data_IF_332422327694
#
_entry.id   IF_332422327694
#
_cell.length_a   1.000
_cell.length_b   1.000
_cell.length_c   1.000
_cell.angle_alpha   90.00
_cell.angle_beta   90.00
_cell.angle_gamma   90.00
#
_symmetry.space_group_name_H-M   'P 1'
#
loop_
_entity.id
_entity.type
_entity.pdbx_description
1 polymer ?
#
# COMPACT_ATOMS: atom_id res chain seq x y z
N UNK A 1 -21.56 -0.54 -18.51
CA UNK A 1 -20.80 0.28 -18.20
C UNK A 1 -19.07 -0.27 -18.30
N UNK A 2 -18.60 0.92 -18.50
CA UNK A 2 -17.15 0.29 -18.52
C UNK A 2 -16.35 -0.33 -16.95
N UNK A 3 -16.02 -1.26 -16.91
CA UNK A 3 -15.26 -1.52 -16.06
C UNK A 3 -14.23 -0.48 -15.15
N UNK A 4 -13.70 0.10 -13.72
CA UNK A 4 -13.25 0.31 -13.62
C UNK A 4 -11.64 0.31 -13.86
N UNK A 5 -10.54 1.15 -13.81
CA UNK A 5 -9.24 0.97 -13.95
C UNK A 5 -8.74 0.44 -11.97
N UNK A 6 -7.24 -0.52 -11.85
CA UNK A 6 -6.29 -1.01 -10.99
C UNK A 6 -5.26 -0.53 -11.18
N UNK A 7 -5.18 0.58 -10.33
CA UNK A 7 -3.62 1.09 -10.09
C UNK A 7 -3.38 -0.14 -8.86
N UNK A 8 -1.59 -0.51 -8.90
CA UNK A 8 -1.10 -0.98 -8.07
C UNK A 8 -0.07 -0.76 -7.66
N UNK A 9 0.56 -0.16 -6.33
CA UNK A 9 1.52 0.17 -5.97
C UNK A 9 2.18 -0.34 -5.56
N UNK A 10 3.04 -1.64 -5.67
CA UNK A 10 4.35 -2.51 -5.39
C UNK A 10 5.50 -2.28 -4.76
N UNK A 11 5.81 -2.70 -3.58
CA UNK A 11 6.74 -2.43 -3.08
C UNK A 11 7.67 -4.08 -2.65
N UNK A 12 8.63 -3.87 -2.53
CA UNK A 12 9.66 -5.17 -1.55
C UNK A 12 9.52 -5.04 -0.21
N UNK A 13 9.14 -3.82 0.60
CA UNK A 13 9.03 -4.08 1.75
C UNK A 13 7.90 -2.86 2.42
N UNK A 14 8.04 -2.97 4.18
CA UNK A 14 7.17 -2.02 4.83
C UNK A 14 8.23 -0.48 4.62
N UNK A 15 7.45 0.63 4.30
CA UNK A 15 8.45 1.72 4.58
C UNK A 15 9.49 2.30 3.12
N UNK A 16 8.96 1.89 1.91
CA UNK A 16 9.96 1.87 0.81
C UNK A 16 9.03 2.83 0.42
N UNK A 17 7.68 3.89 0.80
CA UNK A 17 6.68 4.90 0.25
C UNK A 17 5.80 4.69 -0.48
N UNK A 18 5.18 3.60 -0.58
CA UNK A 18 4.02 3.25 -1.20
C UNK A 18 2.69 4.06 -1.08
N UNK A 19 2.35 3.80 -0.17
CA UNK A 19 1.33 4.51 0.77
C UNK A 19 1.40 6.53 0.11
N UNK A 20 2.78 6.91 0.32
CA UNK A 20 3.06 8.11 0.33
C UNK A 20 3.23 8.44 -1.36
N UNK A 21 3.38 7.52 -2.32
CA UNK A 21 3.53 7.57 -3.87
C UNK A 21 2.34 7.77 -4.37
N UNK A 22 1.30 6.51 -4.02
CA UNK A 22 -0.41 6.76 -3.82
C UNK A 22 -0.69 7.97 -3.88
N UNK A 23 -1.04 8.70 -2.72
CA UNK A 23 -1.39 10.07 -2.11
C UNK A 23 -0.58 10.92 -3.06
N UNK A 24 0.28 11.08 -3.66
CA UNK A 24 1.31 12.13 -4.34
C UNK A 24 0.27 11.98 -5.32
N UNK A 25 0.46 10.84 -6.60
CA UNK A 25 -0.34 10.74 -7.38
C UNK A 25 -1.81 10.93 -7.70
N UNK A 26 -2.52 10.39 -6.73
CA UNK A 26 -4.24 10.95 -5.87
C UNK A 26 -4.11 12.46 -6.24
N UNK A 27 -3.16 13.12 -5.44
CA UNK A 27 -3.57 14.56 -5.22
C UNK A 27 -3.00 15.25 -6.88
N UNK A 28 -1.84 14.74 -7.15
CA UNK A 28 -2.09 15.68 -8.56
C UNK A 28 -3.07 15.39 -9.33
N UNK A 29 -3.89 14.02 -9.76
CA UNK A 29 -5.13 13.98 -10.56
C UNK A 29 -6.57 14.69 -9.78
N UNK A 30 -6.21 14.77 -8.73
CA UNK A 30 -7.52 15.65 -7.55
C UNK A 30 -7.06 17.43 -8.35
N UNK A 31 -5.90 17.48 -8.75
CA UNK A 31 -5.34 18.79 -9.17
C UNK A 31 -5.96 19.43 -10.43
N UNK A 32 -5.89 18.29 -11.20
CA UNK A 32 -6.49 18.34 -12.45
C UNK A 32 -8.58 18.06 -12.27
N UNK A 33 -8.58 18.10 -11.48
CA UNK A 33 -10.04 18.61 -11.44
C UNK A 33 -10.83 16.74 -11.18
N UNK A 34 -10.09 16.03 -11.21
CA UNK A 34 -10.35 14.33 -10.84
C UNK A 34 -11.34 14.24 -9.46
N UNK A 35 -12.38 13.64 -9.39
CA UNK A 35 -13.05 13.45 -8.31
C UNK A 35 -12.34 12.53 -7.64
N UNK A 36 -11.65 12.21 -6.33
CA UNK A 36 -10.64 11.40 -5.66
C UNK A 36 -11.16 11.40 -4.18
N UNK A 37 -11.17 10.13 -3.38
CA UNK A 37 -11.76 10.40 -1.97
C UNK A 37 -10.47 8.84 -1.91
N UNK A 38 -10.08 9.46 -0.15
CA UNK A 38 -9.37 8.34 0.12
C UNK A 38 -10.58 7.60 0.77
N UNK A 39 -10.73 6.00 0.89
CA UNK A 39 -11.55 5.13 1.02
C UNK A 39 -10.79 4.52 2.64
N UNK A 40 -9.46 3.70 2.58
CA UNK A 40 -9.10 3.42 3.40
C UNK A 40 -7.63 3.71 3.04
N UNK A 41 -6.69 4.32 4.49
CA UNK A 41 -5.51 4.66 4.68
C UNK A 41 -5.12 3.45 6.04
N UNK A 42 -3.70 3.14 5.71
CA UNK A 42 -3.52 2.51 6.99
C UNK A 42 -2.67 3.39 8.33
N UNK A 43 -3.05 3.29 9.31
CA UNK A 43 -3.36 4.07 10.23
C UNK A 43 -1.43 3.85 11.00
N UNK A 44 -0.97 5.45 11.65
CA UNK A 44 0.12 5.19 11.57
C UNK A 44 0.96 5.43 10.45
N UNK A 45 0.59 6.62 10.03
CA UNK A 45 1.69 6.94 8.56
C UNK A 45 2.42 8.27 9.18
N UNK A 46 3.70 8.19 8.10
CA UNK A 46 4.96 9.68 8.30
C UNK A 46 4.05 10.72 8.41
N UNK A 47 4.31 11.51 9.50
CA UNK A 47 3.80 13.34 9.39
C UNK A 47 3.46 13.73 7.73
N UNK A 48 4.67 13.76 6.96
CA UNK A 48 4.46 13.98 5.62
C UNK A 48 3.68 12.93 4.76
N UNK A 49 3.10 12.04 4.60
CA UNK A 49 2.37 11.22 3.97
C UNK A 49 0.81 11.63 4.43
N UNK A 50 0.92 11.65 6.13
CA UNK A 50 -0.27 12.57 6.43
C UNK A 50 -0.90 14.20 5.74
N UNK A 51 0.58 14.45 6.07
CA UNK A 51 0.33 16.07 5.46
C UNK A 51 -0.12 15.93 3.69
N UNK A 52 -0.14 15.10 2.94
CA UNK A 52 -0.65 14.51 1.92
C UNK A 52 -2.06 14.06 1.72
N UNK A 53 -2.68 13.23 2.71
CA UNK A 53 -3.92 12.84 3.04
C UNK A 53 -4.99 14.15 2.92
N UNK A 54 -4.05 15.30 4.06
CA UNK A 54 -5.44 16.06 4.74
C UNK A 54 -5.85 17.13 3.27
N UNK A 55 -5.11 16.90 2.15
CA UNK A 55 -5.54 17.54 0.89
C UNK A 55 -7.04 16.73 0.03
N UNK A 56 -6.90 15.71 0.10
CA UNK A 56 -8.12 14.48 -0.49
C UNK A 56 -9.17 14.82 0.48
N UNK A 57 -10.46 14.49 -0.12
CA UNK A 57 -11.65 14.25 0.84
C UNK A 57 -11.17 12.36 1.38
N UNK A 58 -11.46 12.49 2.40
CA UNK A 58 -11.44 11.13 2.93
C UNK A 58 -13.05 10.76 3.69
N UNK A 59 -13.11 9.26 3.35
CA UNK A 59 -14.60 8.69 3.60
C UNK A 59 -14.54 8.57 5.10
N UNK A 60 -15.62 8.51 6.43
CA UNK A 60 -15.68 7.79 7.39
C UNK A 60 -15.27 6.88 7.36
N UNK A 61 -14.63 6.10 8.01
CA UNK A 61 -14.12 4.72 8.15
C UNK A 61 -15.48 3.59 9.06
N UNK A 62 -15.92 2.36 8.46
CA UNK A 62 -16.48 1.57 9.49
C UNK A 62 -15.50 1.21 10.79
N UNK A 63 -16.30 0.92 11.48
CA UNK A 63 -15.46 0.74 13.41
C UNK A 63 -16.28 -0.97 13.69
N UNK A 64 -14.76 -1.45 13.64
CA UNK A 64 -15.53 -3.13 13.86
C UNK A 64 -15.28 -3.20 15.21
N UNK A 65 -15.77 -3.46 15.94
CA UNK A 65 -15.16 -4.12 17.54
C UNK A 65 -15.82 -5.16 18.21
N UNK A 66 -14.84 -5.96 18.52
CA UNK A 66 -15.07 -6.86 19.37
C UNK A 66 -14.40 -7.18 20.88
N UNK A 67 -14.53 -8.33 21.70
CA UNK A 67 -14.12 -7.75 23.13
C UNK A 67 -13.04 -7.69 23.07
N UNK A 68 -11.54 -8.15 22.54
CA UNK A 68 -10.44 -7.76 22.36
C UNK A 68 -9.50 -6.64 21.76
N UNK A 69 -10.44 -5.65 20.79
CA UNK A 69 -9.84 -4.93 19.62
C UNK A 69 -10.92 -4.39 19.13
N UNK A 70 -10.58 -2.66 19.01
CA UNK A 70 -11.32 -1.91 17.72
C UNK A 70 -10.54 -1.68 16.64
N UNK A 71 -11.09 -2.29 15.29
CA UNK A 71 -10.50 -1.51 14.11
C UNK A 71 -11.13 -0.94 13.18
N UNK A 72 -10.98 -0.17 12.37
CA UNK A 72 -11.32 0.82 11.69
C UNK A 72 -11.20 -0.20 10.23
N UNK A 73 -12.18 -0.11 9.33
CA UNK A 73 -12.53 -0.79 8.35
C UNK A 73 -12.86 0.11 6.81
N UNK A 74 -12.60 -0.25 5.76
CA UNK A 74 -12.70 0.43 4.44
C UNK A 74 -14.68 0.03 4.61
N UNK A 75 -15.30 1.71 4.30
CA UNK A 75 -16.73 0.97 4.26
C UNK A 75 -17.52 1.36 2.25
N UNK A 76 -17.11 0.12 2.31
CA UNK A 76 -17.57 -0.51 0.53
C UNK A 76 -19.30 0.21 0.26
N UNK A 77 -19.91 0.35 1.10
CA UNK A 77 -21.46 0.74 0.97
C UNK A 77 -21.69 2.13 0.45
N UNK A 78 -20.62 2.67 1.61
CA UNK A 78 -20.45 4.01 1.37
C UNK A 78 -19.95 4.85 -0.05
N UNK A 79 -18.77 4.20 -0.29
CA UNK A 79 -17.86 3.89 -1.75
C UNK A 79 -18.57 3.68 -2.65
N UNK A 80 -19.67 2.99 -2.62
CA UNK A 80 -20.66 2.71 -3.93
C UNK A 80 -21.68 4.02 -3.96
N UNK A 81 -22.04 3.95 -2.87
CA UNK A 81 -23.26 5.13 -2.86
C UNK A 81 -22.51 6.60 -3.44
N UNK A 82 -21.29 6.81 -2.55
CA UNK A 82 -20.68 8.07 -3.04
C UNK A 82 -19.73 8.13 -4.45
N UNK A 83 -19.54 7.10 -4.85
CA UNK A 83 -18.99 6.83 -6.75
C UNK A 83 -18.42 7.55 -7.33
N UNK A 84 -17.06 7.82 -6.42
CA UNK A 84 -15.82 8.35 -7.11
C UNK A 84 -15.79 8.69 -8.42
N UNK A 85 -14.95 9.45 -8.98
CA UNK A 85 -13.87 8.60 -9.85
C UNK A 85 -12.96 7.51 -10.09
N UNK A 86 -12.25 8.16 -8.54
CA UNK A 86 -10.80 7.12 -8.26
C UNK A 86 -11.03 7.33 -6.87
N UNK A 87 -10.97 6.23 -6.44
CA UNK A 87 -10.66 5.98 -4.54
C UNK A 87 -9.55 5.24 -4.21
N UNK A 88 -8.75 5.68 -3.27
CA UNK A 88 -7.69 4.80 -2.87
C UNK A 88 -7.45 4.19 -1.57
N UNK A 89 -7.19 2.86 -1.80
CA UNK A 89 -7.39 1.99 -0.61
C UNK A 89 -6.66 1.72 -0.63
N UNK A 90 -5.56 1.65 0.67
CA UNK A 90 -4.32 1.34 0.70
C UNK A 90 -4.26 -0.26 1.55
N UNK A 91 -3.36 -1.42 1.46
CA UNK A 91 -3.34 -2.86 1.57
C UNK A 91 -4.58 -3.61 0.94
N UNK A 92 -3.87 -4.05 -0.27
CA UNK A 92 -4.79 -4.46 -1.50
C UNK A 92 -4.99 -6.20 -0.87
N UNK A 93 -4.11 -6.55 0.55
CA UNK A 93 -4.23 -8.30 0.80
C UNK A 93 -5.16 -8.21 2.22
N UNK A 94 -5.10 -6.95 2.52
CA UNK A 94 -5.53 -7.04 4.29
C UNK A 94 -7.19 -8.01 4.14
N UNK A 95 -7.39 -8.65 5.40
CA UNK A 95 -8.22 -9.46 6.05
C UNK A 95 -9.32 -8.61 6.41
N UNK A 96 -10.43 -8.61 5.92
CA UNK A 96 -11.18 -7.62 6.24
C UNK A 96 -11.99 -8.38 7.16
N UNK A 97 -12.40 -7.75 8.38
CA UNK A 97 -13.15 -7.95 10.03
C UNK A 97 -13.97 -8.90 9.53
N UNK A 98 -14.44 -9.71 10.36
CA UNK A 98 -15.90 -10.73 10.36
C UNK A 98 -16.64 -9.71 10.80
N UNK A 99 -17.89 -10.50 9.49
CA UNK A 99 -19.56 -9.78 9.38
C UNK A 99 -19.12 -8.46 8.48
N UNK A 100 -18.28 -8.51 7.61
CA UNK A 100 -17.70 -7.08 6.46
C UNK A 100 -18.44 -8.26 5.33
N UNK A 101 -19.23 -7.40 4.32
CA UNK A 101 -19.29 -8.12 3.53
C UNK A 101 -18.85 -8.84 2.72
N UNK A 102 -17.54 -8.71 2.52
CA UNK A 102 -16.06 -9.67 2.18
C UNK A 102 -15.29 -10.21 2.82
N UNK A 103 -14.69 -10.88 2.93
CA UNK A 103 -13.78 -11.45 3.73
C UNK A 103 -12.85 -11.07 3.72
N UNK A 104 -11.76 -10.51 2.20
CA UNK A 104 -10.32 -9.60 1.53
C UNK A 104 -10.60 -8.33 0.93
N UNK A 105 -9.96 -7.84 1.17
CA UNK A 105 -10.13 -6.25 0.67
C UNK A 105 -9.64 -6.40 -0.74
N UNK A 106 -9.42 -7.60 -1.24
CA UNK A 106 -9.44 -7.00 -3.18
C UNK A 106 -10.61 -7.94 -3.46
N UNK A 107 -11.41 -7.97 -3.04
CA UNK A 107 -13.18 -8.31 -3.11
C UNK A 107 -13.83 -7.29 -3.06
N UNK A 108 -13.37 -6.35 -2.22
CA UNK A 108 -14.33 -4.71 -2.16
C UNK A 108 -13.86 -4.18 -3.21
N UNK A 109 -12.55 -4.36 -3.67
CA UNK A 109 -11.58 -3.85 -4.53
C UNK A 109 -12.54 -4.27 -6.30
N UNK A 110 -12.38 -5.55 -6.49
CA UNK A 110 -13.19 -6.19 -7.41
C UNK A 110 -14.57 -5.88 -7.97
N UNK A 111 -15.76 -5.45 -6.36
CA UNK A 111 -17.09 -4.64 -6.66
C UNK A 111 -16.51 -2.92 -7.17
N UNK A 112 -15.79 -2.36 -6.91
CA UNK A 112 -15.78 -1.22 -7.07
C UNK A 112 -15.39 -0.94 -8.45
N UNK A 113 -14.30 -1.79 -9.15
CA UNK A 113 -14.21 -1.73 -10.57
C UNK A 113 -15.29 -2.31 -11.44
N UNK A 114 -16.29 -3.85 -10.50
CA UNK A 114 -17.44 -3.54 -10.94
C UNK A 114 -18.47 -2.43 -11.67
N UNK A 115 -18.30 -1.68 -10.62
CA UNK A 115 -19.07 -0.71 -10.80
C UNK A 115 -18.45 0.29 -11.36
N UNK A 116 -17.62 0.37 -11.85
CA UNK A 116 -16.57 1.69 -12.71
C UNK A 116 -16.43 2.55 -12.15
N UNK A 117 -15.82 2.50 -11.22
CA UNK A 117 -14.93 3.12 -10.32
C UNK A 117 -13.49 2.91 -10.14
N UNK A 118 -12.51 3.83 -10.50
CA UNK A 118 -11.13 3.33 -10.51
C UNK A 118 -10.64 3.22 -8.89
N UNK A 119 -9.65 2.38 -8.93
CA UNK A 119 -8.92 2.14 -7.69
C UNK A 119 -7.68 2.19 -7.64
N UNK A 120 -7.21 2.87 -6.65
CA UNK A 120 -5.31 3.19 -6.94
C UNK A 120 -5.00 2.30 -5.12
N UNK A 121 -4.36 1.45 -5.30
CA UNK A 121 -4.31 0.58 -3.90
C UNK A 121 -2.41 0.15 -3.69
N UNK A 122 -2.07 -0.51 -2.61
CA UNK A 122 -0.87 -0.91 -2.33
C UNK A 122 -0.77 -1.99 -2.10
N UNK A 123 0.57 -2.95 -2.28
CA UNK A 123 0.53 -4.19 -1.79
C UNK A 123 2.07 -4.56 -1.68
N UNK A 124 2.83 -5.17 -0.97
CA UNK A 124 3.89 -6.09 -0.76
C UNK A 124 4.20 -7.29 -1.77
N UNK A 125 5.67 -7.64 -2.17
CA UNK A 125 5.65 -8.91 -2.68
C UNK A 125 5.50 -10.12 -1.22
N UNK A 126 5.63 -9.49 -0.54
CA UNK A 126 4.96 -11.26 0.64
C UNK A 126 3.61 -11.39 0.63
N UNK A 127 2.79 -10.68 0.15
CA UNK A 127 1.54 -11.00 -0.13
C UNK A 127 1.03 -11.21 -1.48
N UNK A 128 2.05 -11.66 -2.10
CA UNK A 128 1.36 -12.61 -3.21
C UNK A 128 1.58 -13.88 -3.28
N UNK A 129 0.60 -14.73 -3.91
CA UNK A 129 0.68 -15.96 -3.40
C UNK A 129 1.88 -16.93 -4.13
N UNK A 130 2.12 -17.05 -5.44
CA UNK A 130 3.51 -17.38 -6.09
C UNK A 130 4.76 -17.14 -5.20
N UNK A 131 4.97 -15.82 -4.39
CA UNK A 131 6.04 -15.61 -3.81
C UNK A 131 6.09 -15.57 -2.31
N UNK A 132 5.07 -15.76 -1.96
CA UNK A 132 5.54 -16.30 -0.85
C UNK A 132 6.03 -17.16 0.44
N UNK A 133 6.37 -18.46 -0.26
CA UNK A 133 7.23 -19.63 0.10
C UNK A 133 8.48 -18.55 0.14
N UNK A 134 9.07 -18.03 -0.93
CA UNK A 134 10.06 -18.04 -1.36
C UNK A 134 10.64 -16.46 -0.34
N UNK A 135 9.18 -15.81 0.30
CA UNK A 135 9.73 -14.80 1.12
C UNK A 135 9.79 -15.56 2.48
N UNK A 136 9.05 -16.64 2.54
CA UNK A 136 9.06 -16.84 4.14
C UNK A 136 10.54 -17.42 4.02
N UNK A 137 11.33 -18.17 3.10
CA UNK A 137 12.79 -18.72 2.95
C UNK A 137 13.90 -17.63 3.61
N UNK A 138 13.14 -16.41 2.69
CA UNK A 138 14.26 -15.35 3.20
C UNK A 138 14.26 -14.88 4.96
N UNK A 139 13.18 -14.26 4.77
CA UNK A 139 12.43 -13.82 6.39
C UNK A 139 12.19 -14.71 7.11
N UNK A 140 12.16 -15.62 7.49
CA UNK A 140 11.83 -16.72 8.33
C UNK A 140 10.52 -16.41 8.90
N UNK A 141 9.51 -15.82 8.46
CA UNK A 141 8.34 -15.66 9.51
C UNK A 141 7.01 -15.61 8.03
N UNK A 142 6.05 -16.52 8.48
CA UNK A 142 4.94 -16.77 7.48
C UNK A 142 4.14 -15.49 7.25
N UNK A 143 3.17 -15.08 6.58
CA UNK A 143 2.41 -13.99 6.35
C UNK A 143 1.16 -15.11 5.98
N UNK A 144 -0.27 -14.50 7.11
CA UNK A 144 -1.09 -14.74 6.51
C UNK A 144 -1.90 -14.30 5.35
N UNK A 145 -2.02 -12.81 5.55
CA UNK A 145 -2.58 -11.75 4.16
C UNK A 145 -1.41 -12.55 2.99
N UNK A 146 -2.91 -12.84 2.04
CA UNK A 146 -2.54 -13.47 0.59
C UNK A 146 -3.46 -12.66 -0.54
N UNK A 147 -2.90 -12.66 -1.57
CA UNK A 147 -3.56 -12.28 -2.47
C UNK A 147 -3.20 -13.16 -4.05
N UNK A 148 -4.06 -13.83 -4.53
CA UNK A 148 -3.78 -14.21 -5.45
C UNK A 148 -3.60 -13.83 -6.82
N UNK A 149 -2.66 -14.60 -7.11
CA UNK A 149 -1.58 -13.80 -8.22
C UNK A 149 -2.56 -13.39 -9.61
N UNK A 150 -3.47 -13.77 -9.88
CA UNK A 150 -4.52 -13.38 -10.94
C UNK A 150 -5.25 -12.48 -10.43
N UNK A 151 -5.43 -11.66 -9.45
CA UNK A 151 -5.76 -10.37 -8.70
C UNK A 151 -4.71 -9.26 -9.16
N UNK A 152 -3.37 -9.31 -8.99
CA UNK A 152 -2.74 -8.66 -9.19
C UNK A 152 -2.20 -8.74 -10.52
N UNK A 153 -2.43 -9.80 -11.58
CA UNK A 153 -1.26 -9.63 -12.83
C UNK A 153 -2.60 -9.03 -13.81
N UNK A 154 -3.95 -8.54 -13.16
CA UNK A 154 -5.49 -8.14 -13.48
C UNK A 154 -5.56 -6.74 -13.75
N UNK A 155 -4.24 -5.99 -12.68
CA UNK A 155 -4.16 -4.64 -12.78
C UNK A 155 -3.79 -3.95 -13.72
N UNK A 156 -4.66 -2.97 -14.66
CA UNK A 156 -4.60 -2.52 -15.40
C UNK A 156 -2.81 -1.68 -15.44
N UNK A 157 -2.49 -0.89 -14.03
CA UNK A 157 -0.95 -0.13 -13.58
C UNK A 157 -0.70 -0.66 -13.00
N UNK A 158 0.68 -1.53 -12.61
CA UNK A 158 1.31 -1.57 -11.71
C UNK A 158 2.47 -0.94 -11.47
N UNK A 159 2.84 -0.08 -10.99
CA UNK A 159 4.50 0.80 -10.36
C UNK A 159 4.67 0.25 -9.00
N UNK A 160 6.43 -0.26 -9.51
CA UNK A 160 7.45 -0.81 -8.47
C UNK A 160 7.78 0.58 -7.45
N UNK A 161 7.65 0.64 -6.72
CA UNK A 161 8.11 1.88 -5.65
C UNK A 161 9.09 1.20 -4.68
N UNK A 162 10.58 1.53 -5.70
CA UNK A 162 11.73 1.15 -5.52
C UNK A 162 12.48 2.31 -4.72
N UNK A 163 13.34 2.00 -3.44
CA UNK A 163 14.57 2.73 -2.53
C UNK A 163 15.58 1.65 -2.61
N UNK A 164 17.04 2.34 -2.23
CA UNK A 164 18.04 1.19 -2.34
C UNK A 164 17.84 0.84 -0.54
N UNK A 165 18.20 -0.74 -0.24
CA UNK A 165 17.96 -0.94 0.86
C UNK A 165 18.86 -0.60 2.00
N UNK A 166 20.08 0.25 1.50
CA UNK A 166 20.93 0.95 2.99
C UNK A 166 20.18 2.37 3.45
N UNK A 167 19.44 2.79 2.11
CA UNK A 167 18.32 4.00 2.29
C UNK A 167 17.04 3.65 2.94
N UNK A 168 16.71 2.53 2.71
CA UNK A 168 15.35 1.65 3.89
C UNK A 168 15.85 1.60 4.85
N UNK A 169 16.89 1.45 5.54
CA UNK A 169 17.93 0.71 6.56
C UNK A 169 17.74 2.33 7.39
N UNK A 170 18.30 3.31 6.79
CA UNK A 170 18.58 4.78 7.36
C UNK A 170 17.39 5.34 7.39
N UNK A 171 16.21 4.91 6.73
CA UNK A 171 14.85 5.41 6.86
C UNK A 171 14.05 4.91 8.12
N UNK A 172 14.07 3.74 8.06
CA UNK A 172 13.86 2.77 9.49
C UNK A 172 14.19 3.38 10.53
N UNK A 173 15.77 3.40 10.49
CA UNK A 173 15.77 3.71 11.99
C UNK A 173 15.62 5.35 11.97
N UNK A 174 15.50 6.43 11.19
CA UNK A 174 15.35 7.63 11.69
C UNK A 174 13.63 7.49 11.94
N UNK A 175 13.25 7.10 11.31
CA UNK A 175 11.48 6.80 12.15
C UNK A 175 11.35 6.24 13.55
N UNK A 176 12.24 5.08 13.53
CA UNK A 176 12.27 4.75 15.15
C UNK A 176 12.72 5.94 16.11
N UNK A 177 13.79 6.31 15.75
CA UNK A 177 14.36 7.42 16.62
C UNK A 177 13.46 8.83 16.53
N UNK A 178 12.42 9.34 15.92
CA UNK A 178 11.71 10.29 15.66
C UNK A 178 10.15 10.38 16.30
N UNK A 179 9.67 8.96 16.25
CA UNK A 179 8.47 8.69 15.24
C UNK A 179 7.90 7.26 16.60
N UNK A 180 8.38 7.17 18.26
CA UNK A 180 8.26 6.24 19.46
C UNK A 180 6.54 6.50 19.90
N UNK A 181 6.10 7.66 19.65
CA UNK A 181 4.70 7.58 19.93
C UNK A 181 3.69 6.93 18.51
N UNK A 182 4.14 6.53 17.18
CA UNK A 182 3.46 5.77 16.10
C UNK A 182 3.61 4.46 16.08
N UNK A 183 3.75 3.75 17.12
CA UNK A 183 3.56 2.47 17.18
C UNK A 183 4.51 1.32 15.69
N UNK A 184 4.58 2.18 15.08
CA UNK A 184 5.46 1.47 13.72
C UNK A 184 6.43 0.97 13.58
N UNK A 185 6.38 -0.52 13.72
CA UNK A 185 6.91 -1.65 14.32
C UNK A 185 7.74 -1.88 12.50
N UNK A 186 9.37 -2.36 12.86
CA UNK A 186 10.07 -2.47 11.89
C UNK A 186 10.98 -3.80 12.26
N UNK A 187 10.29 -5.50 12.41
CA UNK A 187 11.74 -5.86 12.93
C UNK A 187 12.68 -6.40 12.67
N UNK A 188 13.51 -6.27 13.83
CA UNK A 188 14.88 -6.40 13.51
C UNK A 188 15.77 -7.36 12.54
N UNK A 189 15.24 -8.85 12.51
CA UNK A 189 15.21 -9.53 11.87
C UNK A 189 14.72 -9.59 10.68
N UNK A 190 14.08 -8.92 10.17
CA UNK A 190 13.72 -8.64 8.39
C UNK A 190 14.26 -7.54 8.02
N UNK A 191 14.50 -6.77 8.66
CA UNK A 191 15.21 -5.46 8.34
C UNK A 191 16.61 -5.29 7.82
N UNK A 192 17.40 -6.66 7.86
CA UNK A 192 18.53 -6.41 7.35
C UNK A 192 18.87 -6.18 6.29
N UNK A 193 20.25 -5.55 5.94
CA UNK A 193 20.59 -5.29 4.75
C UNK A 193 20.44 -6.48 3.57
N UNK A 194 21.10 -8.07 3.83
CA UNK A 194 21.12 -9.23 3.16
C UNK A 194 19.49 -9.40 2.89
N UNK A 195 18.41 -9.18 3.65
CA UNK A 195 17.36 -9.83 3.57
C UNK A 195 15.90 -8.42 2.64
N UNK A 196 16.75 -7.50 2.41
CA UNK A 196 16.39 -6.60 2.36
C UNK A 196 16.64 -6.42 0.39
N UNK A 197 17.82 -6.77 0.55
CA UNK A 197 18.43 -7.13 -0.97
C UNK A 197 17.53 -8.33 -1.81
N UNK A 198 17.42 -9.42 -1.30
CA UNK A 198 16.69 -10.25 -1.47
C UNK A 198 15.78 -10.41 -1.95
N UNK A 199 14.85 -9.65 -1.24
CA UNK A 199 13.73 -8.54 -1.57
C UNK A 199 13.05 -7.95 -2.76
N UNK A 200 14.15 -7.10 -2.67
CA UNK A 200 14.23 -5.71 -3.84
C UNK A 200 14.49 -6.91 -4.92
N UNK A 201 15.39 -7.70 -5.08
CA UNK A 201 15.50 -8.12 -6.50
C UNK A 201 14.45 -9.75 -6.80
N UNK A 202 13.87 -10.09 -6.24
CA UNK A 202 11.99 -10.79 -6.18
C UNK A 202 11.33 -9.68 -6.72
N UNK A 203 11.09 -8.33 -6.21
CA UNK A 203 10.49 -7.28 -6.88
C UNK A 203 11.29 -6.69 -8.06
N UNK A 204 11.98 -6.71 -7.96
CA UNK A 204 12.57 -6.52 -9.48
C UNK A 204 12.25 -7.51 -10.53
N UNK A 205 13.03 -8.88 -10.22
CA UNK A 205 12.59 -9.51 -11.13
C UNK A 205 10.75 -9.92 -11.62
N UNK A 206 9.69 -9.85 -10.68
CA UNK A 206 8.81 -9.82 -11.17
C UNK A 206 8.42 -8.51 -11.44
N UNK A 207 8.67 -7.25 -11.74
CA UNK A 207 8.50 -6.55 -12.58
C UNK A 207 8.79 -6.55 -14.13
N UNK A 208 10.21 -7.10 -13.72
CA UNK A 208 10.80 -7.18 -15.86
C UNK A 208 9.92 -8.23 -16.00
N UNK A 209 9.08 -9.39 -15.40
CA UNK A 209 8.39 -10.42 -16.19
C UNK A 209 7.18 -9.80 -16.51
N UNK A 210 6.56 -8.75 -15.94
CA UNK A 210 5.08 -8.14 -16.11
C UNK A 210 5.06 -6.84 -16.79
N UNK A 211 6.19 -6.26 -17.20
CA UNK A 211 6.23 -5.12 -17.89
C UNK A 211 6.19 -3.46 -16.92
N UNK A 212 6.15 -3.94 -15.79
CA UNK A 212 5.98 -3.16 -14.25
C UNK A 212 6.54 -1.64 -14.50
N UNK A 213 6.21 -1.10 -14.43
CA UNK A 213 6.58 0.52 -14.45
C UNK A 213 7.48 0.36 -13.57
N UNK A 214 9.25 0.98 -13.20
CA UNK A 214 9.65 0.90 -12.12
C UNK A 214 10.22 2.88 -11.58
N UNK A 215 9.93 3.12 -10.28
CA UNK A 215 9.50 4.42 -9.72
C UNK A 215 10.41 4.63 -9.11
N UNK A 216 11.74 5.11 -8.95
CA UNK A 216 13.08 5.06 -8.20
C UNK A 216 12.44 6.81 -7.46
N UNK A 217 12.47 6.72 -6.19
CA UNK A 217 12.33 8.52 -5.13
C UNK A 217 13.49 7.95 -4.38
N UNK A 218 13.95 9.28 -4.33
CA UNK A 218 14.78 9.77 -3.89
C UNK A 218 14.22 10.04 -1.93
N UNK A 219 15.07 9.77 -1.20
CA UNK A 219 14.47 9.97 0.11
C UNK A 219 14.40 11.73 0.21
N UNK A 220 13.17 12.21 0.82
CA UNK A 220 13.34 13.72 0.96
C UNK A 220 14.48 14.48 1.82
N UNK A 221 15.12 13.73 2.51
CA UNK A 221 16.09 13.93 4.09
C UNK A 221 17.60 13.86 3.74
N UNK A 222 18.00 13.32 2.35
CA UNK A 222 19.69 13.63 1.54
C UNK A 222 19.69 14.75 1.22
N UNK A 223 19.12 16.51 1.78
CA UNK A 223 19.31 17.40 1.58
C UNK A 223 19.95 17.69 2.98
N UNK A 224 21.21 17.29 3.67
CA UNK A 224 22.17 17.74 4.14
C UNK A 224 23.11 18.42 3.48
N UNK A 225 22.94 19.76 4.08
CA UNK A 225 24.19 20.78 3.96
C UNK A 225 25.20 20.55 2.91
N UNK A 226 24.91 21.57 1.60
CA UNK A 226 26.14 22.11 0.79
C UNK A 226 25.78 23.61 1.33
N UNK A 227 26.93 24.23 2.21
CA UNK A 227 27.33 25.81 2.18
C UNK A 227 27.88 25.87 1.05
#
# INVERSE_FOLDING_TARGET
MKRGKLKIFLGYAKGVGKTYAMLDEAKTLKNEGVDIVIGYMTPNQSKTTLAQATTLETMPYKTYKNESQICLEFDLDGALQRKPNTIVIDELAHDNAPGMRHKKRYRDIEELLRNGINVYTTINIKNIDSLHDFVESITGKRVDERVPDIIFDSADTIELIDISPKDLLLRVSNIEDTDEEQGVLFPKEIFTEENLIALREIALRKAVIKFITVVTRPHPTLRKNTS
#
